data_IF_644134835358
#
_entry.id   IF_644134835358
#
_cell.length_a   1.000
_cell.length_b   1.000
_cell.length_c   1.000
_cell.angle_alpha   90.00
_cell.angle_beta   90.00
_cell.angle_gamma   90.00
#
_symmetry.space_group_name_H-M   'P 1'
#
loop_
_entity.id
_entity.type
_entity.pdbx_description
1 polymer ?
#
# COMPACT_ATOMS: atom_id res chain seq x y z
N UNK A 1 -10.34 -12.17 2.71
CA UNK A 1 -9.83 -11.66 0.94
C UNK A 1 -11.29 -11.76 0.05
N UNK A 2 -12.00 -11.00 -0.10
CA UNK A 2 -13.02 -11.26 -0.84
C UNK A 2 -12.59 -11.31 -2.49
N UNK A 3 -11.00 -11.55 -2.99
CA UNK A 3 -10.32 -11.32 -4.12
C UNK A 3 -10.48 -13.23 -4.21
N UNK A 4 -9.81 -13.75 -2.84
CA UNK A 4 -9.49 -15.00 -3.00
C UNK A 4 -10.61 -16.31 -3.36
N UNK A 5 -10.16 -17.65 -3.69
CA UNK A 5 -11.58 -18.18 -3.63
C UNK A 5 -10.58 -19.71 -2.77
N UNK A 6 -11.21 -20.19 -2.06
CA UNK A 6 -12.32 -19.32 -0.99
C UNK A 6 -11.97 -18.14 -0.52
N UNK A 7 -12.86 -17.40 -0.05
CA UNK A 7 -12.38 -16.26 0.83
C UNK A 7 -11.95 -16.26 1.75
N UNK A 8 -10.20 -15.93 2.08
CA UNK A 8 -9.55 -16.09 2.70
C UNK A 8 -9.73 -14.88 4.04
N UNK A 9 -9.90 -15.64 5.39
CA UNK A 9 -10.27 -14.98 6.72
C UNK A 9 -8.61 -13.39 6.57
N UNK A 10 -9.10 -12.23 7.19
CA UNK A 10 -8.14 -11.24 7.19
C UNK A 10 -7.58 -10.94 8.65
N UNK A 11 -6.51 -11.85 9.17
CA UNK A 11 -6.29 -11.77 10.85
C UNK A 11 -5.59 -10.08 10.99
N UNK A 12 -6.37 -9.61 11.99
CA UNK A 12 -6.08 -7.91 12.48
C UNK A 12 -5.30 -8.04 13.24
N UNK A 13 -4.58 -9.36 13.74
CA UNK A 13 -3.54 -9.27 14.87
C UNK A 13 -2.41 -9.57 13.96
N UNK A 14 -2.16 -9.59 12.50
CA UNK A 14 -0.65 -10.09 11.92
C UNK A 14 -1.19 -8.54 10.68
N UNK A 15 -1.35 -7.15 10.60
CA UNK A 15 -1.47 -6.49 9.91
C UNK A 15 -0.54 -6.53 8.54
N UNK A 16 0.91 -6.83 9.01
CA UNK A 16 1.78 -6.96 7.94
C UNK A 16 1.41 -8.20 6.87
N UNK A 17 0.57 -8.71 7.53
CA UNK A 17 0.44 -10.52 6.33
C UNK A 17 -0.83 -9.91 5.53
N UNK A 18 -1.52 -8.94 6.12
CA UNK A 18 -2.63 -8.49 5.22
C UNK A 18 -2.21 -7.27 4.42
N UNK A 19 -1.24 -6.78 4.21
CA UNK A 19 -0.62 -5.73 3.63
C UNK A 19 0.61 -6.75 2.64
N UNK A 20 0.93 -7.32 2.70
CA UNK A 20 1.67 -8.49 1.86
C UNK A 20 0.52 -9.40 0.85
N UNK A 21 -0.27 -9.64 1.50
CA UNK A 21 -1.50 -10.57 0.90
C UNK A 21 -2.35 -9.42 -0.38
N UNK A 22 -3.10 -7.95 0.34
CA UNK A 22 -3.14 -7.55 -1.13
C UNK A 22 -1.95 -7.00 -1.79
N UNK A 23 -0.98 -6.23 -1.17
CA UNK A 23 -0.46 -6.19 -2.37
C UNK A 23 -0.20 -6.97 -2.95
N UNK A 24 0.59 -8.48 -3.09
CA UNK A 24 0.46 -9.63 -4.31
C UNK A 24 -0.49 -9.55 -5.23
N UNK A 25 -2.36 -9.10 -4.53
CA UNK A 25 -2.80 -8.95 -5.39
C UNK A 25 -2.91 -7.61 -6.50
N UNK A 26 -2.34 -6.57 -6.16
CA UNK A 26 -2.07 -5.60 -6.52
C UNK A 26 -1.01 -5.16 -7.62
N UNK A 27 -0.20 -6.24 -7.39
CA UNK A 27 1.11 -6.53 -8.25
C UNK A 27 0.69 -7.73 -9.46
N UNK A 28 0.12 -9.03 -9.03
CA UNK A 28 -0.09 -9.79 -9.45
C UNK A 28 -1.40 -10.11 -10.41
N UNK A 29 -2.71 -9.79 -9.78
CA UNK A 29 -3.78 -10.23 -9.82
C UNK A 29 -4.30 -9.30 -11.31
N UNK A 30 -4.27 -10.05 -12.56
CA UNK A 30 -5.07 -9.12 -14.15
C UNK A 30 -6.33 -8.69 -13.26
N UNK A 31 -6.83 -9.30 -12.80
CA UNK A 31 -8.27 -8.36 -12.56
C UNK A 31 -8.67 -7.27 -11.49
N UNK A 32 -6.85 -6.72 -11.03
CA UNK A 32 -7.22 -5.88 -9.84
C UNK A 32 -6.30 -4.12 -10.96
N UNK A 33 -7.63 -3.27 -11.11
CA UNK A 33 -7.11 -2.25 -11.89
C UNK A 33 -6.64 -1.01 -11.12
N UNK A 34 -5.41 -1.37 -11.52
CA UNK A 34 -4.38 -0.39 -10.39
C UNK A 34 -4.63 0.94 -10.70
N UNK A 35 -5.20 1.44 -12.04
CA UNK A 35 -5.44 2.80 -11.96
C UNK A 35 -6.81 3.67 -11.11
N UNK A 36 -7.53 2.61 -10.47
CA UNK A 36 -8.45 2.89 -9.64
C UNK A 36 -7.96 3.58 -8.27
N UNK A 37 -6.15 3.01 -7.92
CA UNK A 37 -5.61 3.26 -6.82
C UNK A 37 -6.36 2.35 -5.29
N UNK A 38 -6.70 1.22 -5.98
CA UNK A 38 -6.91 0.15 -4.90
C UNK A 38 -6.22 0.22 -3.81
N UNK A 39 -7.36 0.48 -2.67
CA UNK A 39 -6.83 0.36 -1.31
C UNK A 39 -5.44 -0.74 -1.00
N UNK A 40 -4.65 -0.55 -0.28
CA UNK A 40 -4.01 -1.71 0.34
C UNK A 40 -3.65 -2.64 1.62
N UNK A 41 -5.01 -2.38 1.87
CA UNK A 41 -6.01 -3.17 3.20
C UNK A 41 -7.02 -4.01 2.55
N UNK A 42 -7.60 -3.47 1.74
CA UNK A 42 -9.50 -4.31 1.05
C UNK A 42 -9.03 -4.01 -0.39
N UNK A 43 -8.44 -4.10 -1.01
CA UNK A 43 -8.40 -3.53 -2.39
C UNK A 43 -9.90 -2.66 -2.93
N UNK A 44 -10.98 -1.80 -2.10
CA UNK A 44 -11.47 -0.88 -2.43
C UNK A 44 -11.24 0.34 -3.75
N UNK A 45 -11.42 0.71 -4.50
CA UNK A 45 -11.15 1.93 -5.26
C UNK A 45 -10.76 3.10 -4.53
N UNK A 46 -9.86 3.92 -5.14
CA UNK A 46 -10.31 5.26 -4.19
C UNK A 46 -11.39 6.35 -5.13
N UNK A 47 -12.29 6.83 -4.19
CA UNK A 47 -12.10 7.01 -2.85
C UNK A 47 -12.59 7.02 -2.32
N UNK A 48 -12.86 5.55 -1.73
CA UNK A 48 -13.65 4.90 -0.87
C UNK A 48 -12.78 4.83 0.47
N UNK A 49 -11.58 5.08 0.12
CA UNK A 49 -10.41 4.60 1.55
C UNK A 49 -9.57 5.71 1.51
N UNK A 50 -10.11 6.47 2.58
CA UNK A 50 -9.05 7.63 2.49
C UNK A 50 -8.00 7.68 4.04
N UNK A 51 -6.54 7.45 3.51
CA UNK A 51 -5.04 7.00 4.28
C UNK A 51 -4.83 8.25 4.79
N UNK A 52 -4.42 8.61 5.92
CA UNK A 52 -4.15 9.66 6.28
C UNK A 52 -2.69 9.32 6.85
N UNK A 53 -1.64 10.12 7.27
CA UNK A 53 -0.38 9.81 8.19
C UNK A 53 -0.32 10.89 9.16
N UNK A 54 0.38 10.81 9.99
CA UNK A 54 0.44 11.42 11.24
C UNK A 54 2.20 11.42 11.70
N UNK A 55 2.67 12.39 11.82
CA UNK A 55 3.97 12.41 12.88
C UNK A 55 4.09 11.60 14.11
N UNK A 56 4.73 10.60 14.67
CA UNK A 56 4.89 9.94 15.44
C UNK A 56 5.51 10.21 16.71
N UNK A 57 4.87 11.12 18.23
CA UNK A 57 5.59 11.75 18.71
C UNK A 57 6.79 11.41 19.58
N UNK A 58 7.27 10.00 19.72
CA UNK A 58 8.41 9.08 20.20
C UNK A 58 9.77 9.52 19.91
N UNK A 59 9.99 9.84 18.27
CA UNK A 59 11.19 10.00 17.38
C UNK A 59 11.21 10.49 16.23
N UNK A 60 12.22 12.00 16.44
CA UNK A 60 12.14 12.74 14.71
C UNK A 60 11.74 12.04 13.41
N UNK A 61 10.97 12.32 12.96
CA UNK A 61 10.85 11.41 11.18
C UNK A 61 9.92 10.26 11.30
N UNK A 62 9.59 9.67 13.03
CA UNK A 62 8.76 8.93 12.41
C UNK A 62 7.15 8.94 11.57
N UNK A 63 6.66 8.25 10.87
CA UNK A 63 5.32 8.45 10.28
C UNK A 63 4.71 7.55 10.89
N UNK A 64 3.56 7.28 10.83
CA UNK A 64 2.04 6.63 11.12
C UNK A 64 0.53 6.77 11.32
N UNK A 65 0.02 5.76 10.68
CA UNK A 65 -1.46 6.37 10.64
C UNK A 65 -1.66 7.06 11.04
N UNK A 66 -3.42 8.11 10.97
CA UNK A 66 -3.78 8.48 11.46
C UNK A 66 -5.63 7.91 11.63
N UNK A 67 -5.08 7.43 12.42
CA UNK A 67 -6.41 6.13 12.57
C UNK A 67 -7.91 7.05 12.47
N UNK A 68 -7.00 8.63 13.59
CA UNK A 68 -8.51 9.30 14.02
C UNK A 68 -9.10 9.99 12.56
N UNK A 69 -8.08 10.48 11.75
CA UNK A 69 -8.11 11.17 10.64
C UNK A 69 -8.57 10.15 9.19
N UNK A 70 -7.95 8.89 9.07
CA UNK A 70 -8.54 7.81 8.22
C UNK A 70 -9.89 7.05 8.36
N UNK A 71 -10.48 6.92 7.22
CA UNK A 71 -11.89 6.29 7.43
C UNK A 71 -12.41 5.63 5.73
N UNK A 72 -13.32 4.40 6.01
CA UNK A 72 -13.85 3.95 4.84
C UNK A 72 -13.12 2.83 4.72
N UNK A 73 -12.08 2.04 5.39
CA UNK A 73 -11.83 1.31 4.91
C UNK A 73 -12.05 0.04 6.31
N UNK A 74 -13.07 -0.89 5.81
CA UNK A 74 -13.35 -2.40 6.65
C UNK A 74 -12.35 -2.95 7.07
N UNK A 75 -11.27 -2.60 7.14
CA UNK A 75 -9.84 -3.83 7.59
C UNK A 75 -8.56 -2.10 8.00
N UNK A 76 -9.18 -1.20 8.58
CA UNK A 76 -8.64 0.05 8.85
C UNK A 76 -7.51 -0.62 9.94
N UNK A 77 -6.12 -1.27 10.06
CA UNK A 77 -5.88 -1.48 11.53
C UNK A 77 -4.44 -0.92 11.50
N UNK A 78 -3.85 -1.11 12.54
CA UNK A 78 -2.48 -0.10 13.12
C UNK A 78 -1.54 -1.36 12.72
N UNK A 79 -0.31 -1.06 11.72
CA UNK A 79 0.64 -1.21 11.47
C UNK A 79 1.66 -0.74 11.91
N UNK A 80 3.29 -1.37 12.20
CA UNK A 80 4.34 -0.70 12.42
C UNK A 80 5.02 0.05 10.84
N UNK A 81 5.14 1.12 10.70
CA UNK A 81 5.10 1.76 9.30
C UNK A 81 6.24 1.74 9.35
N UNK A 82 7.39 2.18 10.00
CA UNK A 82 8.77 1.75 9.38
C UNK A 82 9.40 0.36 9.25
N UNK A 83 8.68 -0.55 9.69
CA UNK A 83 8.62 -2.21 9.31
C UNK A 83 8.03 -2.16 8.30
N UNK A 84 7.09 -1.84 7.68
CA UNK A 84 6.31 -2.18 6.43
C UNK A 84 6.78 -1.25 5.38
N UNK A 85 7.93 -0.23 5.65
CA UNK A 85 8.28 0.14 4.72
C UNK A 85 9.48 -0.35 3.85
N UNK A 86 10.14 -1.14 5.12
CA UNK A 86 11.51 -1.51 4.64
C UNK A 86 11.09 -2.94 4.51
N UNK A 87 10.98 -3.26 3.26
CA UNK A 87 11.15 -5.13 2.42
C UNK A 87 12.52 -5.48 2.66
N UNK A 88 12.25 -6.73 3.31
CA UNK A 88 12.87 -7.89 3.31
C UNK A 88 12.91 -9.10 3.25
N UNK A 89 13.95 -10.46 2.63
CA UNK A 89 13.11 -11.44 2.34
C UNK A 89 12.02 -12.10 3.27
N UNK A 90 12.00 -11.92 4.64
CA UNK A 90 10.94 -12.86 5.37
C UNK A 90 9.89 -11.37 5.37
N UNK A 91 9.71 -10.70 4.71
CA UNK A 91 8.55 -9.68 4.73
C UNK A 91 9.18 -8.67 3.26
N UNK A 92 8.48 -9.81 2.19
CA UNK A 92 9.30 -9.04 0.59
C UNK A 92 8.11 -7.54 0.11
N UNK A 93 6.90 -7.51 1.28
CA UNK A 93 6.03 -6.02 0.77
C UNK A 93 6.52 -5.27 1.42
N UNK A 94 5.96 -4.39 0.60
CA UNK A 94 6.78 -2.55 1.32
C UNK A 94 5.38 -1.61 0.70
N UNK A 95 4.50 -2.20 0.26
CA UNK A 95 3.25 -1.48 0.06
C UNK A 95 2.28 -0.98 1.42
N UNK A 96 3.44 1.05 1.15
CA UNK A 96 2.68 1.45 2.38
C UNK A 96 1.88 3.00 1.73
N UNK A 97 1.29 3.26 2.70
CA UNK A 97 0.84 5.20 2.41
C UNK A 97 2.11 5.88 2.00
N UNK A 98 1.72 6.65 1.24
CA UNK A 98 2.82 7.64 1.11
C UNK A 98 2.61 9.26 0.55
N UNK A 99 2.71 10.04 1.33
CA UNK A 99 2.52 11.73 0.97
C UNK A 99 2.99 11.56 -0.91
N UNK A 100 2.16 12.38 -1.74
CA UNK A 100 2.77 13.23 -2.76
C UNK A 100 2.87 14.42 -2.76
N UNK A 101 4.21 14.60 -2.77
CA UNK A 101 4.73 16.33 -2.77
C UNK A 101 4.01 17.04 -4.17
N UNK A 102 2.85 16.45 -4.96
CA UNK A 102 2.71 16.73 -5.88
C UNK A 102 0.55 17.44 -5.39
N UNK A 103 0.81 16.60 -4.66
CA UNK A 103 -0.70 16.63 -3.66
C UNK A 103 -1.03 17.68 -2.88
N UNK A 104 -1.71 18.74 -2.40
CA UNK A 104 -2.22 19.03 -1.05
C UNK A 104 -1.96 18.34 -0.02
N UNK A 105 -1.30 19.34 1.30
CA UNK A 105 -0.89 18.60 2.51
C UNK A 105 -1.85 17.95 3.27
N UNK A 106 -3.40 18.46 2.92
CA UNK A 106 -4.19 17.94 3.69
C UNK A 106 -5.17 16.70 2.84
N UNK A 107 -4.56 16.66 1.78
CA UNK A 107 -5.24 14.96 0.45
C UNK A 107 -4.64 13.88 1.61
N UNK A 108 -5.37 12.92 1.19
CA UNK A 108 -5.63 11.48 1.30
C UNK A 108 -4.08 11.13 1.06
N UNK A 109 -3.19 9.97 1.69
CA UNK A 109 -1.61 9.06 1.21
C UNK A 109 -2.12 8.77 -0.12
N UNK A 110 -1.33 7.98 -0.92
CA UNK A 110 -1.31 6.95 -1.88
C UNK A 110 -0.64 5.90 -1.87
N UNK A 111 -1.06 4.94 -2.13
CA UNK A 111 -0.05 3.25 -1.29
C UNK A 111 1.18 3.38 -2.61
N UNK A 112 2.14 2.95 -2.32
CA UNK A 112 3.21 3.02 -2.62
C UNK A 112 3.08 2.09 -4.10
N UNK A 113 2.64 0.95 -4.42
CA UNK A 113 2.36 0.34 -5.19
C UNK A 113 1.13 0.73 -6.84
N UNK A 114 0.54 1.67 -6.24
CA UNK A 114 -0.17 2.73 -6.56
C UNK A 114 0.22 3.90 -7.10
N UNK A 115 1.57 4.25 -6.62
CA UNK A 115 2.02 6.04 -6.70
C UNK A 115 2.54 6.21 -8.11
N UNK A 116 3.21 5.20 -9.03
CA UNK A 116 3.40 5.64 -10.63
C UNK A 116 1.84 5.75 -11.18
N UNK A 117 1.01 4.85 -11.25
CA UNK A 117 -0.45 5.45 -11.67
C UNK A 117 -1.45 6.72 -11.31
N UNK A 118 -1.36 6.93 -10.09
CA UNK A 118 -1.53 8.28 -9.06
C UNK A 118 -0.65 9.35 -10.39
N UNK A 119 0.56 9.32 -10.14
CA UNK A 119 1.54 10.27 -10.88
C UNK A 119 0.61 10.84 -12.22
N UNK A 120 0.74 9.63 -12.81
CA UNK A 120 0.37 9.69 -14.49
C UNK A 120 -1.05 10.11 -14.94
N UNK A 121 -2.10 9.89 -13.78
CA UNK A 121 -3.15 10.52 -13.99
C UNK A 121 -3.56 12.20 -13.50
N UNK A 122 -3.08 12.18 -12.25
CA UNK A 122 -3.16 13.38 -11.14
C UNK A 122 -1.97 14.35 -11.22
N UNK A 123 -1.16 14.07 -12.10
CA UNK A 123 0.55 15.24 -11.95
C UNK A 123 0.90 14.67 -13.43
N UNK A 124 0.27 14.82 -14.33
CA UNK A 124 0.62 14.21 -15.92
C UNK A 124 1.90 15.05 -15.86
N UNK A 125 2.21 16.04 -15.62
CA UNK A 125 3.43 16.83 -15.98
C UNK A 125 4.60 17.00 -14.90
N UNK A 126 4.10 15.70 -13.96
CA UNK A 126 5.39 15.03 -12.91
C UNK A 126 6.45 14.37 -13.89
N UNK A 127 7.54 14.32 -13.21
CA UNK A 127 8.63 13.68 -13.57
C UNK A 127 8.62 12.00 -13.04
N UNK A 128 8.32 11.55 -13.65
CA UNK A 128 8.53 9.99 -13.62
C UNK A 128 9.48 9.33 -13.12
N UNK A 129 10.67 9.74 -13.75
CA UNK A 129 12.43 9.40 -13.22
C UNK A 129 12.58 9.71 -12.09
N UNK A 130 12.13 10.80 -11.75
CA UNK A 130 12.43 11.31 -10.06
C UNK A 130 11.81 10.56 -9.19
N UNK A 131 10.93 9.76 -9.41
CA UNK A 131 10.11 9.20 -8.23
C UNK A 131 9.69 7.49 -8.40
N UNK A 132 10.97 6.85 -9.76
CA UNK A 132 11.16 5.73 -10.23
C UNK A 132 11.19 5.13 -9.03
N UNK A 133 12.28 5.07 -8.35
CA UNK A 133 12.65 4.53 -6.74
C UNK A 133 11.20 4.06 -6.15
N UNK A 134 10.75 4.67 -5.91
CA UNK A 134 9.26 4.36 -5.38
C UNK A 134 8.61 3.25 -5.12
N UNK A 135 8.71 2.88 -7.38
CA UNK A 135 7.45 1.77 -7.22
C UNK A 135 8.85 0.31 -8.10
N UNK A 136 9.92 0.90 -8.34
CA UNK A 136 11.06 0.07 -9.07
C UNK A 136 11.16 -1.37 -7.53
N UNK A 137 10.57 -2.09 -7.98
CA UNK A 137 10.95 -3.88 -6.92
C UNK A 137 12.28 -4.23 -7.66
N UNK A 138 12.72 -4.58 -6.73
CA UNK A 138 14.54 -5.24 -7.14
C UNK A 138 13.66 -6.71 -7.26
N UNK A 139 14.66 -7.63 -8.11
CA UNK A 139 13.99 -9.07 -8.52
C UNK A 139 13.63 -9.57 -7.21
N UNK A 140 14.49 -9.64 -5.59
CA UNK A 140 14.08 -10.42 -4.91
C UNK A 140 13.02 -10.05 -4.27
N UNK A 141 12.36 -9.12 -4.34
CA UNK A 141 11.31 -8.14 -3.66
C UNK A 141 10.01 -9.13 -4.22
N UNK A 142 10.22 -8.73 -6.20
CA UNK A 142 9.21 -9.54 -6.76
C UNK A 142 9.21 -11.16 -6.67
N UNK A 143 10.16 -12.11 -5.99
CA UNK A 143 10.25 -13.59 -6.34
C UNK A 143 9.71 -13.62 -4.75
N UNK A 144 9.53 -12.91 -3.74
CA UNK A 144 9.11 -12.96 -2.56
C UNK A 144 7.45 -12.25 -2.62
N UNK A 145 7.03 -11.12 -3.14
CA UNK A 145 5.53 -11.14 -3.33
C UNK A 145 5.15 -11.99 -4.40
N UNK A 146 5.76 -12.66 -5.01
CA UNK A 146 5.37 -14.26 -6.18
C UNK A 146 4.98 -15.24 -5.15
N UNK A 147 5.28 -15.14 -4.16
CA UNK A 147 5.63 -16.52 -3.33
C UNK A 147 4.58 -16.33 -2.79
N UNK A 148 3.86 -15.24 -2.03
CA UNK A 148 3.02 -14.50 -1.56
C UNK A 148 1.61 -14.69 -2.12
N UNK A 149 2.18 -14.52 -3.33
CA UNK A 149 0.98 -14.49 -4.59
C UNK A 149 0.06 -16.09 -4.68
N UNK A 150 1.38 -17.07 -4.81
CA UNK A 150 1.11 -18.22 -5.13
C UNK A 150 0.98 -19.05 -3.91
N UNK A 151 0.65 -18.63 -3.04
CA UNK A 151 0.13 -19.85 -1.45
C UNK A 151 -0.87 -18.44 -1.01
N UNK A 152 -1.50 -17.70 -2.09
CA UNK A 152 -2.74 -16.77 -1.44
C UNK A 152 -4.25 -18.03 -0.72
N UNK A 153 -4.03 -18.88 -1.24
CA UNK A 153 -5.05 -19.25 -0.85
C UNK A 153 -5.18 -20.01 0.24
#
# INVERSE_FOLDING_TARGET
CPKCTPSLPLDMNHPQTILAHMGAHILNDPTIDRSTQPCGLCLRPWPMCQIFLKKSGSAANTLTLDMAKSRGCPNLVYFSYGTALISKESSPCSNVPLRCTHCDAKDPTVWRYNFKEHLMQRHPDASLVKYSDIWTLTAAKIAGILVVWNLRN
#
